data_IF_214439762201
#
_entry.id   IF_214439762201
#
_cell.length_a   1.000
_cell.length_b   1.000
_cell.length_c   1.000
_cell.angle_alpha   90.00
_cell.angle_beta   90.00
_cell.angle_gamma   90.00
#
_symmetry.space_group_name_H-M   'P 1'
#
loop_
_entity.id
_entity.type
_entity.pdbx_description
1 polymer ?
#
# COMPACT_ATOMS: atom_id res chain seq x y z
N UNK A 1 -10.95 -9.20 1.11
CA UNK A 1 -12.04 -8.94 0.84
C UNK A 1 -13.32 -9.49 1.60
N UNK A 2 -14.11 -8.47 1.92
CA UNK A 2 -15.62 -9.07 2.60
C UNK A 2 -16.58 -9.45 1.56
N UNK A 3 -17.45 -9.82 1.66
CA UNK A 3 -18.65 -9.83 0.54
C UNK A 3 -20.53 -9.72 1.65
N UNK A 4 -20.74 -11.77 1.29
CA UNK A 4 -21.78 -11.67 2.00
C UNK A 4 -21.59 -10.88 3.34
N UNK A 5 -20.43 -10.87 4.31
CA UNK A 5 -20.37 -10.91 5.64
C UNK A 5 -21.08 -9.09 5.89
N UNK A 6 -20.84 -8.25 4.88
CA UNK A 6 -20.79 -6.56 4.53
C UNK A 6 -22.23 -6.56 3.36
N UNK A 7 -22.35 -7.36 2.94
CA UNK A 7 -23.32 -7.37 1.85
C UNK A 7 -24.81 -7.34 2.54
N UNK A 8 -25.24 -8.67 3.45
CA UNK A 8 -26.34 -9.20 3.69
C UNK A 8 -26.02 -9.10 5.53
N UNK A 9 -24.63 -9.45 6.38
CA UNK A 9 -24.84 -9.85 7.40
C UNK A 9 -25.60 -8.89 8.49
N UNK A 10 -25.61 -9.64 9.49
CA UNK A 10 -26.63 -9.23 10.88
C UNK A 10 -25.04 -8.12 11.40
N UNK A 11 -23.67 -8.24 11.27
CA UNK A 11 -23.06 -7.37 11.92
C UNK A 11 -21.68 -7.17 11.25
N UNK A 12 -22.27 -5.93 9.67
CA UNK A 12 -21.20 -5.66 8.90
C UNK A 12 -20.23 -4.88 9.73
N UNK A 13 -20.12 -3.97 10.49
CA UNK A 13 -19.04 -3.07 11.28
C UNK A 13 -18.70 -4.09 12.07
N UNK A 14 -18.85 -5.40 12.88
CA UNK A 14 -18.25 -5.86 13.70
C UNK A 14 -17.31 -6.81 12.61
N UNK A 15 -17.56 -7.00 11.34
CA UNK A 15 -17.05 -8.21 10.52
C UNK A 15 -15.55 -7.49 10.11
N UNK A 16 -15.95 -6.51 9.70
CA UNK A 16 -14.68 -5.15 9.23
C UNK A 16 -13.77 -4.86 10.51
N UNK A 17 -14.62 -4.48 11.40
CA UNK A 17 -13.42 -4.44 12.64
C UNK A 17 -12.78 -5.61 12.89
N UNK A 18 -13.29 -6.09 12.49
CA UNK A 18 -12.45 -8.01 13.14
C UNK A 18 -11.42 -8.26 12.20
N UNK A 19 -11.59 -7.96 10.69
CA UNK A 19 -11.05 -8.10 10.10
C UNK A 19 -9.46 -6.95 9.56
N UNK A 20 -9.70 -5.86 10.03
CA UNK A 20 -8.91 -4.97 10.52
C UNK A 20 -7.72 -5.22 11.62
N UNK A 21 -8.34 -5.60 12.71
CA UNK A 21 -7.70 -6.15 13.63
C UNK A 21 -6.69 -7.62 13.29
N UNK A 22 -6.77 -8.76 12.67
CA UNK A 22 -6.42 -9.75 11.84
C UNK A 22 -5.34 -9.36 11.28
N UNK A 23 -5.66 -8.21 10.40
CA UNK A 23 -4.40 -7.51 9.45
C UNK A 23 -3.57 -7.11 10.46
N UNK A 24 -3.88 -6.32 11.61
CA UNK A 24 -2.95 -5.24 11.84
C UNK A 24 -1.63 -6.32 12.91
N UNK A 25 -2.58 -7.24 13.48
CA UNK A 25 -1.67 -8.25 13.92
C UNK A 25 -0.69 -9.28 13.65
N UNK A 26 -1.23 -9.50 11.67
CA UNK A 26 -0.61 -10.28 10.98
C UNK A 26 0.41 -9.65 10.96
N UNK A 27 0.42 -8.31 10.11
CA UNK A 27 1.47 -7.17 9.99
C UNK A 27 2.48 -7.38 10.84
N UNK A 28 2.22 -7.38 12.24
CA UNK A 28 3.34 -7.08 12.95
C UNK A 28 3.95 -8.37 12.99
N UNK A 29 3.99 -9.37 12.51
CA UNK A 29 4.28 -11.14 13.06
C UNK A 29 5.18 -11.19 11.48
N UNK A 30 5.17 -10.70 10.57
CA UNK A 30 5.69 -10.63 9.06
C UNK A 30 7.53 -9.82 9.54
N UNK A 31 8.07 -10.71 9.94
CA UNK A 31 9.52 -10.04 10.67
C UNK A 31 10.62 -9.33 9.25
N UNK A 32 11.12 -8.43 9.78
CA UNK A 32 11.93 -7.29 9.31
C UNK A 32 12.71 -8.05 8.33
N UNK A 33 13.27 -9.01 8.37
CA UNK A 33 14.59 -9.77 8.14
C UNK A 33 14.43 -10.47 6.53
N UNK A 34 13.25 -10.60 6.38
CA UNK A 34 13.18 -11.47 4.78
C UNK A 34 13.43 -10.35 3.69
N UNK A 35 14.53 -10.33 2.92
CA UNK A 35 14.64 -9.46 1.80
C UNK A 35 13.54 -9.66 0.74
N UNK A 36 12.81 -8.83 0.29
CA UNK A 36 11.89 -8.59 -0.44
C UNK A 36 12.06 -8.96 -1.28
N UNK A 37 12.23 -10.00 -1.99
CA UNK A 37 12.59 -10.35 -3.43
C UNK A 37 11.80 -9.52 -4.22
N UNK A 38 12.69 -8.69 -4.29
CA UNK A 38 11.73 -7.76 -5.95
C UNK A 38 11.54 -8.42 -6.84
N UNK A 39 10.84 -9.42 -7.43
CA UNK A 39 10.36 -9.69 -8.31
C UNK A 39 9.91 -8.54 -9.01
N UNK A 40 10.68 -8.22 -10.25
CA UNK A 40 10.23 -7.14 -11.57
C UNK A 40 8.65 -7.59 -12.14
N UNK A 41 6.98 -7.05 -11.39
CA UNK A 41 6.29 -6.77 -12.17
C UNK A 41 5.85 -6.76 -13.26
N UNK A 42 6.02 -7.02 -14.04
CA UNK A 42 6.25 -6.69 -15.54
C UNK A 42 5.04 -6.39 -16.34
N UNK A 43 3.64 -6.44 -15.03
CA UNK A 43 2.17 -6.03 -15.32
C UNK A 43 2.01 -4.70 -14.68
N UNK A 44 2.88 -4.14 -13.40
CA UNK A 44 2.59 -2.74 -12.90
C UNK A 44 4.06 -2.29 -14.09
N UNK A 45 3.59 -1.83 -15.32
CA UNK A 45 4.93 -0.52 -15.97
C UNK A 45 4.99 0.58 -15.49
N UNK A 46 5.75 0.58 -14.30
CA UNK A 46 6.57 1.65 -13.95
C UNK A 46 7.81 1.58 -15.45
N UNK A 47 8.56 2.43 -15.26
CA UNK A 47 9.75 2.63 -16.89
C UNK A 47 10.67 2.04 -15.74
N UNK A 48 11.55 1.06 -16.22
CA UNK A 48 12.91 0.90 -15.70
C UNK A 48 13.49 1.17 -14.97
N UNK A 49 13.49 3.18 -14.83
CA UNK A 49 14.17 4.02 -14.05
C UNK A 49 13.10 4.37 -13.05
N UNK A 50 11.70 4.12 -12.83
CA UNK A 50 10.74 4.52 -11.95
C UNK A 50 11.04 3.38 -11.17
N UNK A 51 10.84 1.97 -11.12
CA UNK A 51 11.15 1.15 -10.71
C UNK A 51 12.33 0.93 -9.82
N UNK A 52 13.37 1.18 -10.41
CA UNK A 52 14.59 1.09 -9.83
C UNK A 52 14.55 2.37 -8.64
N UNK A 53 14.27 3.67 -8.89
CA UNK A 53 14.43 4.37 -7.91
C UNK A 53 12.94 4.45 -6.85
N UNK A 54 11.91 3.54 -7.11
CA UNK A 54 10.82 3.48 -6.01
C UNK A 54 11.26 1.88 -4.74
N UNK A 55 11.96 1.35 -5.59
CA UNK A 55 12.93 0.44 -5.05
C UNK A 55 14.06 0.46 -4.10
N UNK A 56 15.16 1.56 -4.49
CA UNK A 56 15.97 2.36 -3.70
C UNK A 56 14.75 3.27 -2.90
N UNK A 57 14.40 4.17 -3.05
CA UNK A 57 13.31 5.02 -1.98
C UNK A 57 12.76 4.07 -1.02
N UNK A 58 12.12 2.95 -1.05
CA UNK A 58 11.86 1.95 -0.31
C UNK A 58 12.92 1.50 0.69
N UNK A 59 14.05 0.79 0.29
CA UNK A 59 15.13 -0.03 1.10
C UNK A 59 15.40 1.07 1.63
N UNK A 60 15.75 3.14 1.46
CA UNK A 60 16.12 3.89 2.23
C UNK A 60 15.22 4.38 3.33
N UNK A 61 13.83 4.35 3.12
CA UNK A 61 12.67 4.28 4.37
C UNK A 61 13.11 3.38 5.43
N UNK A 62 13.03 1.90 4.91
CA UNK A 62 13.02 1.10 5.84
C UNK A 62 14.35 1.14 6.79
N UNK A 63 15.60 1.48 6.13
CA UNK A 63 16.62 1.62 6.83
C UNK A 63 16.83 2.97 7.36
N UNK A 64 15.69 3.48 7.60
CA UNK A 64 15.67 4.84 8.19
C UNK A 64 14.69 4.86 9.30
N UNK A 65 13.96 3.92 9.27
CA UNK A 65 12.37 3.83 9.90
C UNK A 65 11.52 4.59 9.96
N UNK A 66 11.61 5.19 8.45
CA UNK A 66 10.83 6.80 8.28
C UNK A 66 9.13 6.20 8.13
N UNK A 67 8.61 7.04 9.15
CA UNK A 67 7.31 6.64 9.42
C UNK A 67 6.28 6.93 7.92
N UNK A 68 6.67 7.68 6.85
CA UNK A 68 5.85 7.64 5.59
C UNK A 68 6.79 7.92 4.72
N UNK A 69 6.24 7.33 3.59
CA UNK A 69 7.08 7.48 2.27
C UNK A 69 6.12 8.29 1.13
N UNK A 70 6.48 9.46 1.10
CA UNK A 70 5.95 10.50 -0.20
C UNK A 70 6.09 9.95 -1.29
N UNK A 71 5.12 9.82 -2.16
CA UNK A 71 4.96 9.75 -3.62
C UNK A 71 4.85 10.41 -4.79
N UNK A 72 5.16 11.42 -4.75
CA UNK A 72 4.42 12.31 -6.14
C UNK A 72 4.71 11.73 -7.52
N UNK A 73 2.86 11.48 -8.01
CA UNK A 73 3.13 10.86 -9.37
C UNK A 73 1.28 11.90 -10.39
N UNK A 74 1.47 11.52 -11.42
CA UNK A 74 0.66 11.77 -11.89
C UNK A 74 -0.72 11.32 -12.40
N UNK A 75 -0.03 9.97 -12.52
CA UNK A 75 -1.18 8.62 -12.88
C UNK A 75 -0.81 7.66 -11.98
N UNK A 76 -0.35 7.58 -10.66
CA UNK A 76 -0.73 6.66 -9.49
C UNK A 76 0.89 5.69 -9.74
N UNK A 77 0.69 5.66 -10.80
CA UNK A 77 2.00 4.30 -11.42
C UNK A 77 3.13 4.42 -10.51
N UNK A 78 3.43 5.04 -10.22
CA UNK A 78 4.77 5.22 -9.37
C UNK A 78 4.24 4.77 -8.32
N UNK A 79 3.47 4.55 -7.49
CA UNK A 79 2.75 4.55 -6.05
C UNK A 79 2.14 2.68 -5.94
N UNK A 80 2.32 2.87 -7.57
CA UNK A 80 1.96 0.54 -7.79
C UNK A 80 3.06 -0.25 -7.73
N UNK A 81 4.08 0.84 -7.52
CA UNK A 81 5.53 0.06 -7.53
C UNK A 81 5.81 -0.56 -6.04
N UNK A 82 6.71 -0.94 -5.60
CA UNK A 82 6.95 -1.56 -4.27
C UNK A 82 6.94 -0.92 -2.92
N UNK A 83 5.77 -1.14 -2.33
CA UNK A 83 5.39 -0.34 -0.89
C UNK A 83 6.78 -0.52 -0.14
N UNK A 84 6.90 0.21 0.81
CA UNK A 84 7.33 -0.15 1.94
C UNK A 84 6.32 -0.70 3.21
N UNK A 85 6.94 -1.53 4.49
CA UNK A 85 6.31 -1.28 5.49
C UNK A 85 5.39 -0.36 5.92
N UNK A 86 5.99 1.01 5.93
CA UNK A 86 5.61 1.99 6.32
C UNK A 86 4.35 2.54 5.82
N UNK A 87 3.51 3.73 5.77
CA UNK A 87 2.94 4.13 5.27
C UNK A 87 2.61 4.67 3.82
N UNK A 88 2.17 5.14 2.83
CA UNK A 88 2.34 5.22 1.35
C UNK A 88 1.75 6.17 1.56
N UNK A 89 1.92 7.82 1.32
CA UNK A 89 1.36 8.70 0.75
C UNK A 89 1.45 9.11 -0.93
N UNK A 90 0.59 8.76 -1.83
CA UNK A 90 0.82 9.01 -2.90
C UNK A 90 -0.42 9.75 -3.18
N UNK A 91 0.47 11.01 -3.92
CA UNK A 91 -1.01 12.34 -4.18
C UNK A 91 -0.88 12.20 -5.67
N UNK A 92 -2.30 12.01 -6.42
CA UNK A 92 -2.10 11.91 -8.02
C UNK A 92 -2.79 13.22 -8.32
N UNK A 93 -2.21 14.10 -9.26
CA UNK A 93 -2.56 15.86 -10.06
C UNK A 93 -2.85 15.12 -11.24
N UNK A 94 -3.93 15.36 -12.04
CA UNK A 94 -5.01 15.61 -11.57
C UNK A 94 -6.18 14.23 -11.21
N UNK A 95 -7.04 14.83 -10.19
CA UNK A 95 -8.23 14.04 -9.36
C UNK A 95 -8.56 13.16 -9.78
N UNK A 96 -8.17 12.21 -11.01
CA UNK A 96 -9.03 10.93 -11.75
C UNK A 96 -8.76 9.29 -10.89
N UNK A 97 -7.44 9.61 -9.95
CA UNK A 97 -6.80 8.34 -9.75
C UNK A 97 -6.65 7.67 -8.21
N UNK A 98 -7.34 9.25 -7.47
CA UNK A 98 -7.17 9.02 -6.17
C UNK A 98 -8.93 8.88 -5.61
N UNK A 99 -9.25 7.60 -5.41
CA UNK A 99 -10.68 7.56 -4.55
C UNK A 99 -9.97 8.39 -3.13
N UNK A 100 -11.01 9.14 -2.86
CA UNK A 100 -11.17 10.19 -1.64
C UNK A 100 -12.46 9.35 -1.52
N UNK A 101 -11.99 9.20 0.19
CA UNK A 101 -13.51 8.54 1.17
C UNK A 101 -14.49 9.78 0.59
N UNK A 102 -15.62 9.49 0.50
CA UNK A 102 -16.55 10.32 0.45
C UNK A 102 -16.81 11.06 2.02
N UNK A 103 -16.80 12.69 1.37
CA UNK A 103 -16.70 13.98 2.41
C UNK A 103 -18.05 13.12 3.57
N UNK A 104 -17.60 13.32 4.74
CA UNK A 104 -18.65 13.33 5.94
C UNK A 104 -19.55 13.95 6.07
#
# INVERSE_FOLDING_TARGET
MLSGETAIGKNPTAAVSMMSRIVCEAERTVDGETPRLFEPDTRARALEVTEAVTVGAVIIAEQLDASLLVIPTVSGRTALGPSPRNAVLSRCWPSRTRRLPPDE
#
